data_IF_004471948456
#
_entry.id   IF_004471948456
#
_cell.length_a   1.000
_cell.length_b   1.000
_cell.length_c   1.000
_cell.angle_alpha   90.00
_cell.angle_beta   90.00
_cell.angle_gamma   90.00
#
_symmetry.space_group_name_H-M   'P 1'
#
loop_
_entity.id
_entity.type
_entity.pdbx_description
1 polymer ?
#
# COMPACT_ATOMS: atom_id res chain seq x y z
N UNK A 1 18.90 -28.04 -29.10
CA UNK A 1 18.60 -27.33 -28.21
C UNK A 1 17.30 -26.16 -28.87
N UNK A 2 16.43 -26.67 -27.98
CA UNK A 2 15.06 -26.10 -28.86
C UNK A 2 15.13 -24.47 -28.32
N UNK A 3 14.67 -23.54 -29.38
CA UNK A 3 14.61 -22.42 -29.75
C UNK A 3 14.18 -21.22 -28.41
N UNK A 4 13.64 -22.20 -27.54
CA UNK A 4 13.22 -21.44 -26.14
C UNK A 4 14.26 -21.24 -25.05
N UNK A 5 15.06 -22.35 -25.30
CA UNK A 5 16.77 -22.15 -24.58
C UNK A 5 17.35 -21.62 -24.89
N UNK A 6 17.54 -20.62 -25.78
CA UNK A 6 18.26 -19.86 -26.57
C UNK A 6 17.69 -18.18 -26.02
N UNK A 7 16.54 -18.25 -26.16
CA UNK A 7 15.45 -16.58 -25.77
C UNK A 7 15.73 -16.83 -23.99
N UNK A 8 15.78 -17.61 -23.36
CA UNK A 8 16.10 -17.94 -21.78
C UNK A 8 17.06 -17.45 -21.57
N UNK A 9 18.44 -17.71 -22.46
CA UNK A 9 20.15 -17.52 -21.92
C UNK A 9 20.21 -15.99 -22.33
N UNK A 10 19.04 -15.74 -23.74
CA UNK A 10 19.74 -14.06 -23.91
C UNK A 10 19.49 -13.74 -23.21
N UNK A 11 18.01 -13.75 -22.44
CA UNK A 11 17.18 -12.77 -21.59
C UNK A 11 18.18 -12.91 -20.28
N UNK A 12 18.55 -13.84 -19.54
CA UNK A 12 19.33 -14.10 -18.77
C UNK A 12 20.98 -12.98 -18.47
N UNK A 13 21.61 -13.08 -19.83
CA UNK A 13 22.41 -12.41 -20.18
C UNK A 13 22.19 -11.21 -20.42
N UNK A 14 21.16 -10.58 -21.26
CA UNK A 14 21.00 -9.20 -20.90
C UNK A 14 20.45 -8.47 -19.65
N UNK A 15 19.70 -9.05 -18.54
CA UNK A 15 19.42 -9.20 -17.17
C UNK A 15 21.12 -9.05 -16.40
N UNK A 16 22.22 -9.88 -16.48
CA UNK A 16 23.23 -10.01 -16.06
C UNK A 16 24.03 -8.59 -16.65
N UNK A 17 23.82 -8.60 -18.05
CA UNK A 17 24.88 -6.86 -18.16
C UNK A 17 23.98 -5.52 -18.11
N UNK A 18 22.91 -5.47 -17.53
CA UNK A 18 22.61 -4.55 -17.45
C UNK A 18 23.11 -4.69 -15.56
N UNK A 19 23.09 -5.08 -14.87
CA UNK A 19 23.52 -5.51 -13.43
C UNK A 19 24.78 -5.14 -13.47
N UNK A 20 25.58 -5.45 -13.79
CA UNK A 20 27.25 -5.45 -14.43
C UNK A 20 27.50 -4.23 -14.62
N UNK A 21 26.75 -3.58 -15.77
CA UNK A 21 27.31 -2.33 -16.34
C UNK A 21 26.55 -1.33 -14.96
N UNK A 22 25.68 -1.57 -14.06
CA UNK A 22 25.64 -0.73 -12.95
C UNK A 22 26.65 -0.82 -11.72
N UNK A 23 26.92 -2.02 -11.71
CA UNK A 23 28.03 -2.09 -10.36
C UNK A 23 29.13 -1.76 -10.86
N UNK A 24 29.56 -1.73 -12.21
CA UNK A 24 31.02 -1.05 -13.10
C UNK A 24 30.97 0.50 -12.88
N UNK A 25 29.94 1.19 -12.84
CA UNK A 25 29.65 2.31 -12.39
C UNK A 25 29.83 2.73 -10.86
N UNK A 26 29.53 2.03 -10.02
CA UNK A 26 29.87 1.94 -8.54
C UNK A 26 31.62 2.17 -8.01
N UNK A 27 32.16 1.72 -9.08
CA UNK A 27 33.62 0.75 -8.18
C UNK A 27 34.72 2.22 -9.05
N UNK A 28 34.12 3.31 -8.95
CA UNK A 28 35.23 3.89 -9.21
C UNK A 28 35.97 4.72 -8.29
N UNK A 29 37.34 4.61 -7.50
CA UNK A 29 37.83 4.77 -6.73
C UNK A 29 37.93 6.27 -6.22
N UNK A 30 37.29 6.86 -5.57
CA UNK A 30 37.49 7.93 -4.90
C UNK A 30 38.96 8.08 -4.52
N UNK A 31 39.86 9.22 -5.28
CA UNK A 31 41.06 9.44 -4.89
C UNK A 31 40.72 10.59 -3.80
N UNK A 32 40.69 10.14 -2.69
CA UNK A 32 40.96 11.69 -1.92
C UNK A 32 42.08 12.43 -1.47
N UNK A 33 41.96 13.33 -2.01
CA UNK A 33 42.48 14.24 -1.99
C UNK A 33 42.34 15.30 -1.48
N UNK A 34 42.77 16.56 -0.19
CA UNK A 34 42.11 17.29 0.75
C UNK A 34 42.34 18.51 -0.02
N UNK A 35 40.81 18.83 -0.96
CA UNK A 35 40.41 19.72 -1.76
C UNK A 35 40.43 21.59 -0.26
N UNK A 36 41.71 22.13 -0.82
CA UNK A 36 41.06 23.26 0.14
C UNK A 36 39.37 23.40 -0.08
N UNK A 37 38.83 23.54 0.90
CA UNK A 37 37.13 24.35 1.04
C UNK A 37 36.80 25.38 0.85
N UNK A 38 36.87 26.00 -0.79
CA UNK A 38 36.73 27.17 -1.19
C UNK A 38 35.13 26.78 -0.92
N UNK A 39 34.35 28.00 -0.44
CA UNK A 39 32.81 27.77 -0.63
C UNK A 39 32.40 28.38 -1.93
N UNK A 40 31.44 27.63 -2.84
CA UNK A 40 31.67 28.17 -3.83
C UNK A 40 29.63 28.24 -3.74
N UNK A 41 29.69 29.88 -3.91
CA UNK A 41 28.03 29.91 -4.16
C UNK A 41 27.28 29.25 -5.11
N UNK A 42 27.92 28.51 -6.25
CA UNK A 42 27.16 27.85 -7.02
C UNK A 42 26.70 26.61 -7.15
N UNK A 43 27.01 26.09 -5.58
CA UNK A 43 26.91 25.06 -4.70
C UNK A 43 25.25 25.15 -3.79
N UNK A 44 24.90 26.25 -3.87
CA UNK A 44 23.41 26.89 -3.15
C UNK A 44 22.33 27.18 -4.29
N UNK A 45 22.89 27.33 -5.81
CA UNK A 45 22.14 27.39 -6.91
C UNK A 45 21.32 26.25 -6.60
N UNK A 46 19.92 26.09 -6.20
CA UNK A 46 18.52 24.82 -6.40
C UNK A 46 18.90 24.55 -8.17
N UNK A 47 19.21 23.18 -8.13
CA UNK A 47 19.23 22.73 -9.70
C UNK A 47 17.52 22.50 -10.02
N UNK A 48 17.53 23.08 -11.13
CA UNK A 48 15.86 23.12 -11.41
C UNK A 48 15.45 21.80 -12.01
N UNK A 49 16.53 20.85 -11.72
CA UNK A 49 15.80 19.26 -12.29
C UNK A 49 16.51 18.60 -10.81
N UNK A 50 15.73 17.63 -10.55
CA UNK A 50 16.27 16.71 -9.60
C UNK A 50 16.23 14.78 -10.22
N UNK A 51 16.85 14.24 -10.19
CA UNK A 51 16.92 13.00 -10.47
C UNK A 51 17.15 11.73 -9.48
N UNK A 52 16.91 10.89 -8.46
CA UNK A 52 16.53 10.07 -7.55
C UNK A 52 15.95 8.83 -7.94
N UNK A 53 16.22 7.76 -7.13
CA UNK A 53 15.32 6.36 -6.84
C UNK A 53 15.82 5.45 -5.80
N UNK A 54 15.71 4.40 -6.26
CA UNK A 54 16.14 3.50 -5.35
C UNK A 54 16.10 1.95 -6.49
N UNK A 55 17.21 0.82 -6.20
CA UNK A 55 17.33 -0.48 -6.07
C UNK A 55 16.72 -1.33 -4.85
N UNK A 56 16.00 -2.25 -4.88
CA UNK A 56 15.59 -3.05 -3.82
C UNK A 56 15.58 -4.69 -4.50
N UNK A 57 16.22 -5.22 -3.35
CA UNK A 57 16.19 -7.06 -3.59
C UNK A 57 15.13 -7.33 -2.20
N UNK A 58 14.04 -7.84 -2.17
CA UNK A 58 13.73 -8.50 -1.47
C UNK A 58 12.86 -9.91 -1.68
N UNK A 59 14.34 -10.51 -0.80
CA UNK A 59 13.64 -12.54 -0.77
C UNK A 59 13.04 -12.56 0.31
N UNK A 60 11.90 -13.37 0.61
CA UNK A 60 10.64 -13.79 1.19
C UNK A 60 10.91 -15.35 1.48
N UNK A 61 10.61 -15.98 2.35
CA UNK A 61 10.01 -17.27 2.51
C UNK A 61 9.20 -17.61 3.93
N UNK A 62 8.03 -18.21 2.80
CA UNK A 62 6.95 -18.44 3.61
C UNK A 62 6.55 -19.76 4.15
N UNK A 63 6.24 -20.18 5.60
CA UNK A 63 5.89 -21.47 5.98
C UNK A 63 4.61 -21.95 5.68
N UNK A 64 4.92 -22.77 4.74
CA UNK A 64 3.05 -23.39 4.34
C UNK A 64 2.29 -24.19 5.47
N UNK A 65 0.70 -23.59 5.80
CA UNK A 65 -0.31 -24.94 6.10
C UNK A 65 -1.24 -25.31 5.64
N UNK A 66 -0.41 -26.48 5.30
CA UNK A 66 -1.50 -27.02 4.02
C UNK A 66 -2.98 -27.58 4.33
N UNK A 67 -3.32 -27.83 5.82
CA UNK A 67 -4.72 -27.73 6.30
C UNK A 67 -5.76 -26.46 5.50
N UNK A 68 -5.40 -25.63 5.48
CA UNK A 68 -5.86 -24.38 5.82
C UNK A 68 -6.81 -23.71 4.21
N UNK A 69 -7.86 -23.83 4.20
CA UNK A 69 -8.47 -23.59 3.30
C UNK A 69 -8.01 -22.63 1.81
N UNK A 70 -6.99 -21.31 1.94
CA UNK A 70 -6.53 -20.82 0.91
C UNK A 70 -5.52 -21.97 0.52
N UNK A 71 -4.73 -22.66 0.94
CA UNK A 71 -3.85 -23.08 0.96
C UNK A 71 -4.14 -24.23 -0.10
N UNK A 72 -5.30 -24.98 -0.18
CA UNK A 72 -5.96 -26.02 -0.85
C UNK A 72 -6.80 -25.24 -1.91
N UNK A 73 -7.17 -24.09 -1.81
CA UNK A 73 -7.49 -23.43 -2.91
C UNK A 73 -6.41 -22.75 -4.10
N UNK A 74 -5.46 -22.65 -3.50
CA UNK A 74 -4.06 -21.70 -4.38
C UNK A 74 -3.41 -23.11 -4.73
N UNK A 75 -3.65 -24.25 -4.28
CA UNK A 75 -2.52 -25.64 -4.72
C UNK A 75 -3.11 -26.80 -4.54
N UNK A 76 -4.18 -26.79 -4.99
CA UNK A 76 -5.04 -28.43 -5.38
C UNK A 76 -4.78 -29.21 -6.61
N UNK A 77 -3.29 -28.46 -6.91
CA UNK A 77 -3.23 -29.43 -8.18
C UNK A 77 -1.62 -29.62 -7.87
N UNK A 78 -1.02 -28.80 -7.15
CA UNK A 78 0.21 -29.44 -6.57
C UNK A 78 0.91 -30.03 -5.00
N UNK A 79 1.60 -30.42 -5.45
CA UNK A 79 2.43 -30.66 -3.89
C UNK A 79 3.62 -30.14 -3.36
N UNK A 80 2.91 -28.89 -3.08
CA UNK A 80 4.52 -27.90 -2.65
C UNK A 80 5.32 -28.29 -0.89
N UNK A 81 6.07 -28.13 -1.43
CA UNK A 81 6.95 -28.17 0.25
C UNK A 81 6.60 -27.80 1.88
N UNK A 82 7.00 -27.79 2.49
CA UNK A 82 6.63 -26.93 3.60
C UNK A 82 6.93 -25.60 3.76
N UNK A 83 7.92 -25.25 3.13
CA UNK A 83 8.04 -23.67 2.85
C UNK A 83 8.31 -23.19 1.41
N UNK A 84 8.18 -22.59 1.04
CA UNK A 84 8.00 -21.56 -0.64
C UNK A 84 8.82 -20.23 -0.60
N UNK A 85 9.71 -20.10 -1.26
CA UNK A 85 10.57 -18.67 -1.59
C UNK A 85 10.13 -18.03 -2.60
N UNK A 86 9.64 -16.67 -2.25
CA UNK A 86 10.01 -15.73 -3.54
C UNK A 86 10.33 -14.54 -3.49
N UNK A 87 11.47 -14.24 -4.40
CA UNK A 87 12.10 -12.94 -4.68
C UNK A 87 11.75 -12.05 -5.71
N UNK A 88 11.39 -10.58 -4.71
CA UNK A 88 11.36 -9.55 -5.37
C UNK A 88 12.68 -8.32 -5.73
N UNK A 89 12.64 -7.38 -6.81
CA UNK A 89 13.53 -7.12 -7.32
C UNK A 89 12.54 -5.79 -7.53
N UNK A 90 12.99 -4.86 -6.93
CA UNK A 90 12.45 -3.21 -7.66
C UNK A 90 12.98 -2.30 -8.22
N UNK A 91 13.31 -1.82 -9.45
CA UNK A 91 14.08 -0.70 -9.65
C UNK A 91 12.48 0.91 -9.37
N UNK A 92 12.76 1.99 -8.71
CA UNK A 92 11.94 3.06 -8.65
C UNK A 92 13.05 4.19 -9.27
N UNK A 93 12.30 4.57 -10.12
CA UNK A 93 12.97 5.99 -10.74
C UNK A 93 12.19 7.11 -10.46
N UNK A 94 12.55 8.15 -9.93
CA UNK A 94 12.39 9.68 -10.05
C UNK A 94 12.74 10.49 -10.37
N UNK A 95 12.11 11.81 -11.29
CA UNK A 95 12.78 12.65 -11.18
C UNK A 95 11.45 13.98 -11.39
N UNK A 96 12.24 15.24 -11.01
CA UNK A 96 11.43 16.27 -11.29
C UNK A 96 12.12 17.45 -12.45
N UNK A 97 11.32 18.49 -12.96
CA UNK A 97 11.87 19.61 -13.47
C UNK A 97 10.93 20.98 -12.61
N UNK A 98 12.00 21.79 -12.58
CA UNK A 98 10.86 23.28 -12.01
C UNK A 98 11.31 24.21 -12.52
N UNK A 99 10.52 25.09 -13.51
CA UNK A 99 11.08 26.03 -14.06
C UNK A 99 10.00 27.00 -14.17
N UNK A 100 10.12 27.89 -13.43
CA UNK A 100 9.25 29.58 -12.63
C UNK A 100 7.79 29.00 -12.18
N UNK A 101 6.46 28.69 -12.63
CA UNK A 101 5.70 28.49 -11.90
C UNK A 101 5.33 26.85 -12.06
N UNK A 102 6.41 26.22 -13.13
CA UNK A 102 5.94 24.92 -13.42
C UNK A 102 6.60 23.95 -12.69
N UNK A 103 6.04 22.84 -12.02
CA UNK A 103 6.68 21.45 -12.22
C UNK A 103 6.27 20.31 -12.96
N UNK A 104 7.33 19.78 -13.23
CA UNK A 104 6.76 18.07 -13.74
C UNK A 104 7.26 17.39 -12.88
N UNK A 105 6.79 16.25 -12.82
CA UNK A 105 7.29 15.13 -11.88
C UNK A 105 6.82 13.94 -12.72
N UNK A 106 7.94 12.97 -12.45
CA UNK A 106 7.45 11.39 -12.66
C UNK A 106 7.95 10.33 -11.77
N UNK A 107 7.66 9.75 -11.71
CA UNK A 107 7.87 8.12 -10.83
C UNK A 107 7.59 6.90 -11.33
N UNK A 108 8.86 6.30 -11.99
CA UNK A 108 8.50 5.13 -12.10
C UNK A 108 9.09 3.37 -10.95
N UNK A 109 8.15 2.76 -10.85
CA UNK A 109 8.41 1.61 -10.85
C UNK A 109 8.71 0.39 -12.19
N UNK A 110 9.87 -0.08 -11.74
CA UNK A 110 9.74 -1.76 -12.29
C UNK A 110 10.23 -2.68 -11.33
N UNK A 111 9.21 -3.65 -11.33
CA UNK A 111 9.14 -4.64 -10.35
C UNK A 111 9.18 -6.25 -10.78
N UNK A 112 10.35 -6.74 -10.68
CA UNK A 112 10.66 -8.60 -11.03
C UNK A 112 10.16 -9.06 -9.78
N UNK A 113 9.33 -10.13 -9.96
CA UNK A 113 8.88 -11.22 -9.11
C UNK A 113 9.19 -12.67 -9.31
N UNK A 114 9.84 -13.26 -8.50
CA UNK A 114 9.72 -14.84 -9.03
C UNK A 114 9.07 -15.24 -7.97
N UNK A 115 8.01 -16.22 -8.34
CA UNK A 115 7.53 -16.96 -7.40
C UNK A 115 7.07 -18.45 -7.83
N UNK A 116 6.72 -19.22 -7.21
CA UNK A 116 5.94 -20.38 -7.39
C UNK A 116 5.07 -20.36 -8.32
N UNK A 117 4.38 -19.38 -9.08
CA UNK A 117 3.44 -19.26 -9.75
C UNK A 117 4.18 -19.15 -10.89
N UNK A 118 5.83 -18.63 -11.20
CA UNK A 118 6.28 -18.44 -11.98
C UNK A 118 7.30 -16.59 -11.90
N UNK A 119 7.75 -16.74 -13.08
CA UNK A 119 7.99 -15.28 -13.07
C UNK A 119 7.53 -13.68 -13.48
N UNK A 120 7.30 -13.11 -13.34
CA UNK A 120 6.93 -11.93 -13.57
C UNK A 120 7.28 -10.47 -13.31
N UNK A 121 7.25 -9.40 -14.61
CA UNK A 121 8.09 -8.43 -14.84
C UNK A 121 6.94 -7.32 -15.14
N UNK A 122 7.06 -6.12 -14.54
CA UNK A 122 5.88 -5.17 -14.84
C UNK A 122 6.67 -3.94 -14.63
N UNK A 123 6.21 -2.93 -15.12
CA UNK A 123 6.82 -1.62 -15.28
C UNK A 123 5.63 -0.36 -15.34
N UNK A 124 5.62 0.01 -14.42
CA UNK A 124 4.32 0.84 -14.23
C UNK A 124 4.78 2.77 -13.76
N UNK A 125 3.98 3.23 -14.67
CA UNK A 125 4.31 4.74 -14.27
C UNK A 125 3.52 5.15 -12.67
N UNK A 126 3.82 5.22 -11.20
CA UNK A 126 3.12 5.19 -10.53
C UNK A 126 2.94 6.64 -10.31
N UNK A 127 3.30 7.50 -10.70
CA UNK A 127 2.76 9.32 -10.62
C UNK A 127 3.69 9.82 -12.11
N UNK A 128 2.92 10.26 -12.64
CA UNK A 128 3.02 11.37 -14.25
C UNK A 128 2.73 12.65 -14.01
N UNK A 129 2.96 14.00 -13.63
CA UNK A 129 1.87 14.72 -13.23
C UNK A 129 2.70 16.20 -13.66
N UNK A 130 2.20 16.87 -14.24
CA UNK A 130 2.51 18.73 -14.69
C UNK A 130 1.57 19.31 -13.31
N UNK A 131 2.52 20.04 -12.21
CA UNK A 131 1.78 21.13 -11.53
C UNK A 131 2.12 22.52 -12.23
N UNK A 132 1.37 23.39 -12.19
CA UNK A 132 1.34 24.89 -12.14
C UNK A 132 0.61 25.11 -10.93
N UNK A 133 1.83 26.13 -10.60
CA UNK A 133 1.30 27.12 -9.34
C UNK A 133 1.32 29.19 -9.79
N UNK A 134 0.58 29.16 -10.41
CA UNK A 134 0.41 30.75 -10.46
C UNK A 134 0.45 31.50 -9.46
N UNK A 135 -0.40 31.02 -8.47
CA UNK A 135 0.22 32.53 -6.92
C UNK A 135 0.49 31.34 -5.65
N UNK A 136 0.85 31.89 -4.75
CA UNK A 136 1.22 31.32 -3.49
C UNK A 136 0.08 30.37 -3.16
N UNK A 137 -1.07 31.07 -3.56
CA UNK A 137 -2.39 30.41 -2.81
C UNK A 137 -2.99 29.11 -4.00
N UNK A 138 -2.60 29.08 -5.19
CA UNK A 138 -3.07 28.09 -5.92
C UNK A 138 -2.28 27.44 -6.33
N UNK A 139 -2.46 25.88 -7.13
CA UNK A 139 -1.72 24.83 -7.36
C UNK A 139 -2.83 24.51 -8.30
N UNK A 140 -2.42 24.00 -9.55
CA UNK A 140 -2.83 23.03 -10.29
C UNK A 140 -2.68 21.69 -10.67
N UNK A 141 -2.83 20.60 -10.64
CA UNK A 141 -2.13 19.65 -11.12
C UNK A 141 -2.91 18.69 -12.35
N UNK A 142 -2.32 18.14 -13.32
CA UNK A 142 -2.23 17.12 -14.40
C UNK A 142 -1.66 16.06 -14.79
N UNK A 143 -2.48 14.95 -14.64
CA UNK A 143 -1.84 13.94 -14.84
C UNK A 143 -1.74 12.67 -13.48
N UNK A 144 -1.12 11.61 -13.87
CA UNK A 144 -1.29 10.21 -12.86
C UNK A 144 -0.84 11.03 -11.50
N UNK A 145 -1.28 11.27 -10.37
CA UNK A 145 -1.11 11.31 -8.86
C UNK A 145 -1.53 10.96 -7.59
N UNK A 146 -0.75 10.78 -7.26
CA UNK A 146 -1.69 10.34 -5.37
C UNK A 146 -1.71 11.21 -5.32
N UNK A 147 -3.06 11.84 -4.46
CA UNK A 147 -3.86 12.78 -3.36
C UNK A 147 -3.28 12.47 -2.07
N UNK A 148 -3.25 11.30 -1.32
CA UNK A 148 -3.17 11.30 -0.16
C UNK A 148 -3.97 11.55 1.10
N UNK A 149 -5.51 11.50 0.78
CA UNK A 149 -6.26 11.89 1.69
C UNK A 149 -6.21 10.77 3.17
N UNK A 150 -6.74 11.50 3.82
CA UNK A 150 -7.19 10.76 5.46
C UNK A 150 -5.95 11.05 6.14
N UNK A 151 -6.14 10.33 7.57
CA UNK A 151 -5.51 11.08 8.29
C UNK A 151 -5.01 9.85 9.12
N UNK A 152 -5.73 8.75 9.02
CA UNK A 152 -4.95 7.14 9.90
C UNK A 152 -3.49 6.42 9.28
N UNK A 153 -3.21 5.52 9.92
CA UNK A 153 -1.82 5.16 9.13
C UNK A 153 -1.75 4.14 8.81
N UNK A 154 -2.63 3.14 9.52
CA UNK A 154 -2.71 1.71 8.69
C UNK A 154 -3.98 1.95 7.47
N UNK A 155 -4.73 2.38 7.71
CA UNK A 155 -6.12 2.58 7.42
C UNK A 155 -6.28 4.01 6.90
N UNK A 156 -7.03 3.68 5.73
CA UNK A 156 -7.74 5.58 5.73
C UNK A 156 -9.16 5.64 4.90
N UNK A 157 -9.97 4.77 5.13
CA UNK A 157 -11.46 4.97 5.02
C UNK A 157 -12.21 5.81 3.88
N UNK A 158 -11.53 7.41 4.22
CA UNK A 158 -12.12 8.70 3.52
C UNK A 158 -11.30 8.76 2.06
N UNK A 159 -10.22 8.22 1.79
CA UNK A 159 -9.09 8.08 0.72
C UNK A 159 -9.92 7.65 -0.48
N UNK A 160 -11.05 8.10 -1.12
CA UNK A 160 -11.64 7.78 -2.08
C UNK A 160 -11.41 7.68 -3.50
N UNK A 161 -10.60 8.44 -3.73
CA UNK A 161 -9.32 8.73 -5.18
C UNK A 161 -8.12 8.03 -5.10
N UNK A 162 -7.57 7.76 -3.96
CA UNK A 162 -6.38 6.80 -3.37
C UNK A 162 -6.48 5.04 -3.93
N UNK A 163 -5.58 4.69 -4.32
CA UNK A 163 -5.33 3.28 -3.52
C UNK A 163 -5.91 2.80 -2.27
N UNK A 164 -6.12 1.70 -1.75
CA UNK A 164 -6.05 1.23 0.07
C UNK A 164 -4.65 1.39 0.41
N UNK A 165 -4.27 1.48 1.44
CA UNK A 165 -3.01 0.82 1.99
C UNK A 165 -2.81 0.10 2.03
N UNK A 166 -1.53 -1.02 2.33
CA UNK A 166 -1.16 -2.23 3.17
C UNK A 166 -0.71 -1.36 4.70
N UNK A 167 -1.89 -2.16 5.45
CA UNK A 167 -1.60 -2.52 7.07
C UNK A 167 0.04 -2.72 7.36
N UNK A 168 0.16 -3.94 6.67
CA UNK A 168 1.99 -4.55 6.86
C UNK A 168 2.78 -3.73 6.48
N UNK A 169 2.93 -2.32 5.41
CA UNK A 169 3.80 -1.76 5.03
C UNK A 169 2.90 -0.18 4.71
N UNK A 170 2.18 0.48 5.72
CA UNK A 170 1.72 1.92 5.17
C UNK A 170 2.31 2.69 4.43
N UNK A 171 3.78 2.72 4.64
CA UNK A 171 4.60 3.92 4.17
C UNK A 171 4.85 3.50 2.62
N UNK A 172 4.55 2.39 1.98
CA UNK A 172 4.62 1.99 0.91
C UNK A 172 4.18 3.06 -0.23
N UNK A 173 5.20 3.12 -1.29
CA UNK A 173 4.40 3.97 -2.47
C UNK A 173 2.98 3.31 -3.12
N UNK A 174 2.33 4.36 -2.94
CA UNK A 174 1.00 3.94 -4.14
C UNK A 174 0.87 4.59 -5.15
N UNK A 175 0.38 3.51 -6.67
CA UNK A 175 0.11 4.21 -7.90
C UNK A 175 -0.87 5.02 -7.76
N UNK A 176 -0.72 6.50 -8.04
CA UNK A 176 -1.51 7.48 -8.34
C UNK A 176 -2.96 7.00 -9.92
N UNK A 177 -3.79 7.60 -9.46
CA UNK A 177 -4.41 7.81 -10.85
C UNK A 177 -4.72 9.13 -11.80
N UNK A 178 -4.67 9.18 -12.84
CA UNK A 178 -4.57 10.49 -13.68
C UNK A 178 -6.16 11.35 -13.22
N UNK A 179 -5.53 12.22 -12.86
CA UNK A 179 -6.59 13.46 -12.65
C UNK A 179 -6.12 15.01 -13.02
N UNK A 180 -7.22 15.71 -13.06
CA UNK A 180 -7.04 17.43 -12.75
C UNK A 180 -7.52 18.10 -11.60
N UNK A 181 -6.56 18.23 -10.59
CA UNK A 181 -6.70 18.94 -9.28
C UNK A 181 -6.56 20.66 -9.56
N UNK A 182 -7.17 20.96 -8.46
CA UNK A 182 -6.91 22.73 -8.15
C UNK A 182 -7.09 22.21 -6.69
N UNK A 183 -6.00 23.08 -5.84
CA UNK A 183 -5.94 23.54 -4.60
C UNK A 183 -5.76 24.85 -4.08
N UNK A 184 -6.34 25.77 -3.99
CA UNK A 184 -6.83 27.03 -3.42
C UNK A 184 -6.59 26.45 -1.94
N UNK A 185 -5.72 27.50 -1.40
CA UNK A 185 -5.29 28.09 0.17
C UNK A 185 -5.24 29.26 0.35
N UNK A 186 -6.06 29.81 1.60
CA UNK A 186 -5.84 30.80 2.28
C UNK A 186 -5.77 30.70 3.75
N UNK A 187 -4.64 31.85 3.96
CA UNK A 187 -4.38 31.73 5.33
C UNK A 187 -5.31 33.24 5.69
N UNK A 188 -6.17 32.37 7.19
CA UNK A 188 -6.84 33.42 7.67
C UNK A 188 -6.23 33.86 9.67
N UNK A 189 -6.59 34.95 10.16
CA UNK A 189 -6.36 35.38 11.38
C UNK A 189 -7.65 34.75 12.34
N UNK A 190 -7.06 34.11 13.50
CA UNK A 190 -8.03 34.04 14.46
C UNK A 190 -8.08 32.39 14.93
N UNK A 191 -9.48 32.14 15.51
CA UNK A 191 -9.50 30.35 15.59
C UNK A 191 -9.24 29.69 13.85
N UNK A 192 -9.97 30.14 13.12
CA UNK A 192 -9.68 29.60 11.54
C UNK A 192 -8.62 30.05 11.10
N UNK A 193 -6.96 28.88 11.02
CA UNK A 193 -5.90 29.34 10.43
C UNK A 193 -5.86 29.45 9.18
N UNK A 194 -6.15 28.24 8.49
CA UNK A 194 -5.94 27.95 7.34
C UNK A 194 -7.69 27.55 6.54
N UNK A 195 -7.90 27.74 5.22
CA UNK A 195 -8.71 26.98 4.56
C UNK A 195 -8.53 26.48 3.29
N UNK A 196 -8.85 25.46 2.79
CA UNK A 196 -7.60 24.68 1.70
C UNK A 196 -9.59 23.98 0.40
N UNK A 197 -9.50 24.12 -0.48
CA UNK A 197 -10.47 23.66 -1.53
C UNK A 197 -9.52 22.91 -2.29
N UNK A 198 -10.01 21.55 -2.82
CA UNK A 198 -9.43 20.97 -3.77
C UNK A 198 -10.46 20.16 -4.60
N UNK A 199 -10.98 20.60 -5.78
CA UNK A 199 -11.91 19.94 -6.68
C UNK A 199 -11.43 19.31 -7.43
N UNK A 200 -11.49 17.92 -7.45
CA UNK A 200 -10.62 16.70 -8.53
C UNK A 200 -11.73 16.05 -9.10
N UNK A 201 -10.86 16.14 -10.88
CA UNK A 201 -12.08 15.40 -12.02
C UNK A 201 -10.85 14.30 -12.53
N UNK A 202 -11.83 13.15 -12.14
CA UNK A 202 -11.21 11.77 -12.66
C UNK A 202 -11.94 11.11 -13.67
N UNK A 203 -11.09 10.99 -14.98
CA UNK A 203 -11.83 10.51 -16.03
C UNK A 203 -11.61 9.24 -15.90
N UNK A 204 -12.89 8.15 -16.16
CA UNK A 204 -12.16 6.62 -16.23
C UNK A 204 -12.89 6.33 -17.73
N UNK A 205 -12.06 5.71 -18.29
CA UNK A 205 -12.09 4.97 -19.83
C UNK A 205 -10.85 3.84 -20.03
N UNK A 206 -11.62 3.52 -20.83
CA UNK A 206 -10.12 1.86 -20.95
C UNK A 206 -8.40 2.68 -21.22
N UNK A 207 -8.12 1.97 -20.60
CA UNK A 207 -6.60 1.94 -20.18
C UNK A 207 -6.51 3.60 -19.79
N UNK A 208 -7.41 4.03 -18.89
CA UNK A 208 -7.22 5.40 -18.28
C UNK A 208 -8.27 5.08 -17.02
N UNK A 209 -7.60 4.55 -15.80
CA UNK A 209 -8.07 4.56 -14.53
C UNK A 209 -9.14 3.80 -14.50
N UNK A 210 -9.25 2.82 -15.40
CA UNK A 210 -9.78 1.48 -15.78
C UNK A 210 -10.53 0.80 -14.58
N UNK A 211 -9.24 0.42 -13.40
CA UNK A 211 -9.74 0.17 -11.97
C UNK A 211 -9.92 1.12 -11.12
N UNK A 212 -10.32 2.03 -11.30
CA UNK A 212 -10.91 3.09 -10.55
C UNK A 212 -12.21 3.11 -10.36
N UNK A 213 -13.12 2.24 -11.35
CA UNK A 213 -14.24 1.53 -11.21
C UNK A 213 -15.21 1.50 -12.41
N UNK A 214 -16.69 1.74 -12.96
CA UNK A 214 -17.03 1.72 -14.60
C UNK A 214 -16.38 2.43 -15.20
N UNK A 215 -16.07 1.95 -16.42
CA UNK A 215 -15.35 2.77 -17.88
C UNK A 215 -16.59 3.93 -18.16
N UNK A 216 -15.89 4.95 -19.48
CA UNK A 216 -17.02 5.65 -19.93
C UNK A 216 -17.85 6.88 -18.45
N UNK A 217 -17.27 6.95 -18.10
CA UNK A 217 -17.72 7.76 -16.55
C UNK A 217 -16.54 8.85 -16.91
N UNK A 218 -17.21 10.12 -16.10
CA UNK A 218 -16.59 11.23 -15.63
C UNK A 218 -16.60 10.91 -13.53
N UNK A 219 -15.64 11.71 -13.03
CA UNK A 219 -16.12 11.56 -11.62
C UNK A 219 -15.58 12.74 -11.43
N UNK A 220 -16.16 13.68 -10.35
CA UNK A 220 -15.78 14.34 -9.45
C UNK A 220 -15.62 14.21 -8.13
N UNK A 221 -14.50 14.58 -7.64
CA UNK A 221 -13.94 14.33 -6.01
C UNK A 221 -14.01 15.87 -5.76
N UNK A 222 -14.20 16.37 -4.01
CA UNK A 222 -14.05 17.66 -3.45
C UNK A 222 -13.19 17.03 -2.13
N UNK A 223 -12.45 17.92 -1.78
CA UNK A 223 -12.08 18.30 -0.37
C UNK A 223 -11.97 19.41 0.09
N UNK A 224 -12.62 19.86 1.13
CA UNK A 224 -12.28 20.80 2.05
C UNK A 224 -11.19 20.79 3.36
N UNK A 225 -10.77 21.15 3.25
CA UNK A 225 -9.28 21.30 4.63
C UNK A 225 -9.87 22.82 5.13
N UNK A 226 -9.65 22.68 6.46
CA UNK A 226 -9.70 23.37 8.11
C UNK A 226 -9.35 23.32 9.06
N UNK A 227 -7.83 24.78 9.36
CA UNK A 227 -7.17 24.31 10.14
C UNK A 227 -8.22 24.84 11.63
N UNK A 228 -8.56 24.15 12.20
CA UNK A 228 -9.35 25.16 13.23
C UNK A 228 -9.35 25.01 15.01
N UNK A 229 -8.74 25.65 15.27
CA UNK A 229 -8.22 25.36 16.66
C UNK A 229 -7.19 24.36 16.95
N UNK A 230 -6.15 24.54 16.04
CA UNK A 230 -5.20 23.39 15.27
C UNK A 230 -5.54 22.30 15.59
N UNK A 231 -6.57 21.76 14.96
CA UNK A 231 -7.44 20.81 14.18
C UNK A 231 -7.24 20.43 12.99
N UNK A 232 -6.60 19.85 12.62
CA UNK A 232 -6.57 19.44 10.99
C UNK A 232 -8.69 18.77 10.56
N UNK A 233 -8.88 19.54 9.72
CA UNK A 233 -10.26 18.70 9.35
C UNK A 233 -10.40 18.74 8.53
N UNK A 234 -10.83 17.56 7.33
CA UNK A 234 -10.81 17.33 6.06
C UNK A 234 -12.62 17.29 6.15
N UNK A 235 -13.68 17.32 4.85
CA UNK A 235 -14.78 17.06 4.41
C UNK A 235 -14.47 16.52 2.97
N UNK A 236 -14.85 15.47 2.82
CA UNK A 236 -14.35 14.71 1.38
C UNK A 236 -16.16 14.13 0.72
N UNK A 237 -15.67 14.45 -0.60
CA UNK A 237 -16.83 13.82 -0.99
C UNK A 237 -16.26 13.59 -2.50
N UNK A 238 -17.15 12.50 -3.39
CA UNK A 238 -17.18 11.78 -4.01
C UNK A 238 -18.45 11.62 -4.89
N UNK A 239 -18.68 11.94 -5.91
CA UNK A 239 -19.89 12.08 -6.35
C UNK A 239 -19.76 11.24 -7.47
N UNK A 240 -20.96 10.01 -8.26
CA UNK A 240 -21.24 9.16 -8.80
C UNK A 240 -20.23 9.42 -9.85
N UNK A 241 -20.38 8.10 -10.67
CA UNK A 241 -19.85 8.14 -12.24
C UNK A 241 -19.88 6.86 -12.22
N UNK A 242 -18.02 6.66 -12.49
CA UNK A 242 -17.78 5.26 -12.13
C UNK A 242 -18.15 4.49 -10.79
N UNK A 243 -18.55 4.95 -9.59
CA UNK A 243 -18.89 4.45 -8.48
C UNK A 243 -19.51 5.55 -7.73
N UNK A 244 -20.58 4.54 -6.75
CA UNK A 244 -21.76 5.54 -5.91
C UNK A 244 -21.10 6.20 -4.70
N UNK A 245 -21.74 7.55 -5.02
CA UNK A 245 -21.57 9.30 -4.28
C UNK A 245 -21.21 8.34 -2.43
N UNK A 246 -19.65 9.15 -2.22
CA UNK A 246 -19.06 8.94 -1.38
C UNK A 246 -18.71 10.42 -0.49
N UNK A 247 -19.12 10.17 0.82
CA UNK A 247 -18.73 11.15 1.88
C UNK A 247 -18.33 10.77 3.36
N UNK A 248 -17.49 11.59 3.61
CA UNK A 248 -16.11 11.95 4.38
C UNK A 248 -16.00 13.05 5.19
N UNK A 249 -15.39 12.63 6.87
CA UNK A 249 -14.90 13.06 6.81
C UNK A 249 -13.84 13.02 8.30
N UNK A 250 -13.00 13.62 8.46
CA UNK A 250 -11.50 13.23 8.89
C UNK A 250 -11.04 14.24 10.06
N UNK A 251 -10.49 14.38 10.75
CA UNK A 251 -9.55 15.08 12.06
C UNK A 251 -8.26 14.26 12.25
N UNK A 252 -7.68 15.28 13.16
CA UNK A 252 -6.11 14.90 13.25
C UNK A 252 -5.90 16.51 14.57
N UNK A 253 -5.46 15.86 15.52
CA UNK A 253 -4.89 16.89 16.33
C UNK A 253 -4.17 16.19 17.42
N UNK A 254 -2.78 17.06 17.72
CA UNK A 254 -2.04 17.10 18.72
C UNK A 254 -2.46 17.44 19.91
N UNK A 255 -3.25 16.68 21.08
CA UNK A 255 -3.57 17.37 22.02
C UNK A 255 -2.29 17.93 23.29
N UNK A 256 -0.98 17.08 23.16
CA UNK A 256 0.56 17.63 23.92
C UNK A 256 1.27 17.35 22.24
N UNK A 257 2.61 17.63 22.51
CA UNK A 257 3.76 17.55 22.03
C UNK A 257 4.02 16.36 21.53
N UNK A 258 3.80 15.52 22.15
CA UNK A 258 4.31 14.02 21.90
C UNK A 258 2.93 13.06 21.67
N UNK A 259 1.50 13.48 22.21
CA UNK A 259 0.51 12.82 21.87
C UNK A 259 -0.38 13.42 21.04
N UNK A 260 -1.05 12.58 19.88
CA UNK A 260 -2.21 12.67 18.74
C UNK A 260 -3.34 11.95 18.77
N UNK A 261 -4.31 12.45 18.84
CA UNK A 261 -5.34 11.30 18.36
C UNK A 261 -5.57 11.86 16.92
N UNK A 262 -6.45 11.23 16.29
CA UNK A 262 -6.86 11.03 14.59
C UNK A 262 -8.54 10.26 14.71
N UNK A 263 -8.89 10.97 14.00
CA UNK A 263 -10.75 9.83 13.27
C UNK A 263 -10.41 10.20 11.74
N UNK A 264 -11.24 9.16 11.76
CA UNK A 264 -11.79 8.92 10.21
C UNK A 264 -13.56 8.78 9.78
N UNK A 265 -14.51 9.27 9.41
CA UNK A 265 -15.76 8.66 9.10
C UNK A 265 -16.12 8.56 7.51
N UNK A 266 -16.31 7.85 7.39
CA UNK A 266 -17.23 7.33 5.76
C UNK A 266 -18.29 6.99 5.64
N UNK A 267 -19.27 7.36 4.70
CA UNK A 267 -20.32 6.88 4.15
C UNK A 267 -19.81 6.44 2.33
N UNK A 268 -20.52 4.84 1.98
CA UNK A 268 -20.32 4.59 0.30
C UNK A 268 -22.45 4.31 0.47
N UNK A 269 -22.62 5.15 -0.72
CA UNK A 269 -24.24 4.94 -0.83
C UNK A 269 -23.94 3.89 -1.22
N UNK A 270 -25.35 2.75 -1.56
CA UNK A 270 -25.56 1.82 -2.28
C UNK A 270 -24.62 0.70 -2.43
N UNK A 271 -24.01 0.57 -1.65
CA UNK A 271 -23.08 -0.51 -1.90
C UNK A 271 -23.27 -1.96 -1.79
N UNK A 272 -22.24 -2.51 -2.98
CA UNK A 272 -22.83 -3.72 -3.81
C UNK A 272 -21.98 -4.70 -3.47
N UNK A 273 -22.02 -5.30 -2.34
CA UNK A 273 -21.42 -6.59 -1.95
C UNK A 273 -21.55 -8.12 -2.38
N UNK A 274 -20.73 -8.90 -3.06
CA UNK A 274 -21.06 -10.35 -3.41
C UNK A 274 -20.26 -10.95 -2.57
N UNK A 275 -21.11 -11.83 -2.22
CA UNK A 275 -20.73 -13.44 -0.93
C UNK A 275 -21.42 -14.54 -1.86
N UNK A 276 -20.48 -15.75 -1.03
CA UNK A 276 -21.05 -16.93 -1.40
C UNK A 276 -21.36 -17.38 0.04
N UNK A 277 -22.45 -18.85 0.25
CA UNK A 277 -22.76 -19.38 1.19
C UNK A 277 -21.90 -20.57 1.21
N UNK A 278 -21.92 -21.47 2.24
CA UNK A 278 -21.34 -22.67 2.07
C UNK A 278 -21.81 -23.92 1.46
N UNK A 279 -22.52 -23.67 0.49
CA UNK A 279 -23.01 -24.68 -0.68
C UNK A 279 -22.89 -23.86 -1.80
N UNK A 280 -22.15 -23.21 -1.92
CA UNK A 280 -21.14 -22.40 -3.07
C UNK A 280 -22.68 -21.25 -3.74
N UNK A 281 -23.77 -21.11 -2.93
CA UNK A 281 -24.76 -20.15 -3.92
C UNK A 281 -24.07 -18.84 -3.50
N UNK A 282 -24.19 -18.00 -4.88
CA UNK A 282 -23.84 -16.60 -4.55
C UNK A 282 -25.10 -15.68 -4.54
N UNK A 283 -24.73 -14.87 -3.60
CA UNK A 283 -25.77 -13.49 -3.36
C UNK A 283 -24.96 -12.06 -3.33
N UNK A 284 -25.92 -10.95 -4.03
CA UNK A 284 -25.41 -9.79 -3.77
C UNK A 284 -26.34 -9.13 -2.88
N UNK A 285 -26.10 -8.29 -1.99
CA UNK A 285 -26.60 -7.28 -0.83
C UNK A 285 -25.73 -5.84 -1.51
N UNK A 286 -27.11 -5.09 -1.72
CA UNK A 286 -26.95 -3.47 -1.82
C UNK A 286 -27.60 -2.57 -0.42
N UNK A 287 -26.82 -1.99 0.08
CA UNK A 287 -26.52 -0.91 1.41
C UNK A 287 -25.93 -0.18 1.66
N UNK A 288 -26.21 0.61 2.24
CA UNK A 288 -25.09 2.26 2.87
C UNK A 288 -24.09 1.55 3.43
N UNK A 289 -23.00 1.54 3.31
CA UNK A 289 -21.64 1.18 3.93
C UNK A 289 -20.96 2.20 4.56
N UNK A 290 -21.29 1.81 6.16
CA UNK A 290 -20.37 3.07 6.62
C UNK A 290 -19.28 2.55 7.61
N UNK A 291 -17.90 3.21 7.74
CA UNK A 291 -16.65 2.82 7.93
C UNK A 291 -16.00 4.19 8.75
N UNK A 292 -15.38 3.92 9.99
CA UNK A 292 -14.54 4.75 10.66
C UNK A 292 -13.50 4.02 11.26
N UNK A 293 -12.69 5.16 11.29
CA UNK A 293 -11.10 4.77 12.21
C UNK A 293 -11.08 5.83 13.49
N UNK A 294 -10.78 4.91 14.39
CA UNK A 294 -10.40 5.71 15.63
C UNK A 294 -8.20 5.40 15.94
N UNK A 295 -8.02 6.40 16.00
CA UNK A 295 -6.43 6.52 16.54
C UNK A 295 -5.79 6.96 17.01
N UNK A 296 -5.27 7.03 18.23
CA UNK A 296 -4.05 7.66 18.87
C UNK A 296 -2.58 7.12 18.63
N UNK A 297 -1.64 8.12 18.75
CA UNK A 297 -0.34 8.19 18.71
C UNK A 297 0.44 8.64 19.54
N UNK A 298 1.47 7.94 20.33
CA UNK A 298 1.88 8.33 21.03
C UNK A 298 3.95 8.50 21.51
N UNK A 299 4.42 9.55 21.44
CA UNK A 299 5.96 9.23 21.66
C UNK A 299 6.11 9.42 23.18
N UNK A 300 7.10 9.06 23.54
CA UNK A 300 7.82 8.60 25.19
C UNK A 300 8.96 9.69 24.68
N UNK A 301 9.54 9.65 26.05
CA UNK A 301 10.77 10.49 25.93
C UNK A 301 11.99 9.65 25.43
N UNK A 302 11.76 8.15 25.25
CA UNK A 302 12.75 7.51 25.31
C UNK A 302 12.83 6.82 23.60
N UNK A 303 12.19 7.93 22.89
CA UNK A 303 11.87 8.02 21.29
C UNK A 303 10.94 6.60 21.24
N UNK A 304 10.04 5.84 21.82
CA UNK A 304 9.40 4.79 21.38
C UNK A 304 8.22 5.59 20.64
N UNK A 305 7.26 5.20 19.95
CA UNK A 305 6.19 5.51 19.28
C UNK A 305 5.17 3.90 19.15
N UNK A 306 4.31 4.75 19.93
CA UNK A 306 3.07 4.37 20.16
C UNK A 306 1.98 4.44 18.89
N UNK A 307 1.11 3.38 17.83
CA UNK A 307 0.44 3.67 17.30
C UNK A 307 -0.87 2.73 17.43
N UNK A 308 -2.21 3.12 18.03
CA UNK A 308 -2.98 2.27 18.41
C UNK A 308 -4.10 2.96 17.52
N UNK A 309 -4.80 2.18 15.94
CA UNK A 309 -5.83 2.24 15.60
C UNK A 309 -7.14 1.23 15.27
N UNK A 310 -8.25 1.55 15.51
CA UNK A 310 -9.34 0.93 15.33
C UNK A 310 -9.66 1.43 14.13
N UNK A 311 -10.47 0.18 12.92
CA UNK A 311 -11.34 0.39 12.19
C UNK A 311 -12.03 -0.78 11.63
N UNK A 312 -13.41 0.05 11.58
CA UNK A 312 -14.39 -0.68 11.28
C UNK A 312 -14.63 -0.91 9.73
N UNK A 313 -14.57 -1.31 8.98
CA UNK A 313 -14.51 -0.96 7.34
C UNK A 313 -15.94 -1.71 7.23
N UNK A 314 -16.76 -0.83 6.77
CA UNK A 314 -18.35 -0.70 6.45
C UNK A 314 -18.87 -2.03 5.42
N UNK A 315 -17.54 -2.18 4.21
CA UNK A 315 -17.93 -2.97 3.05
C UNK A 315 -17.18 -4.31 3.54
N UNK A 316 -16.40 -4.34 4.55
CA UNK A 316 -16.27 -5.61 5.07
C UNK A 316 -17.16 -6.84 5.32
N UNK A 317 -16.65 -7.91 5.45
CA UNK A 317 -17.19 -9.37 5.52
C UNK A 317 -17.44 -9.04 6.95
N UNK A 318 -18.53 -10.21 6.79
CA UNK A 318 -18.81 -10.85 8.51
C UNK A 318 -18.58 -11.70 8.96
N UNK A 319 -17.87 -12.17 10.21
CA UNK A 319 -17.35 -13.41 10.50
C UNK A 319 -18.03 -14.97 10.36
N UNK A 320 -19.43 -14.27 9.86
CA UNK A 320 -20.51 -15.60 9.25
C UNK A 320 -20.08 -15.86 7.97
N UNK A 321 -20.10 -14.81 7.09
CA UNK A 321 -19.78 -14.48 5.50
C UNK A 321 -17.98 -15.14 5.58
N UNK A 322 -17.18 -15.08 6.35
CA UNK A 322 -16.11 -15.37 5.89
C UNK A 322 -15.87 -16.95 5.98
N UNK A 323 -16.84 -17.37 7.00
CA UNK A 323 -17.02 -18.65 7.55
C UNK A 323 -17.25 -19.55 5.88
N UNK A 324 -18.62 -18.59 5.89
CA UNK A 324 -19.33 -19.69 4.92
C UNK A 324 -18.42 -19.52 3.71
N UNK A 325 -17.91 -18.85 3.22
CA UNK A 325 -16.41 -19.07 2.46
C UNK A 325 -15.39 -19.79 2.55
N UNK A 326 -14.99 -19.76 3.74
CA UNK A 326 -14.13 -20.69 3.96
C UNK A 326 -14.54 -22.28 4.12
N UNK A 327 -15.39 -22.73 4.41
CA UNK A 327 -16.43 -23.98 4.54
C UNK A 327 -16.75 -24.14 2.71
N UNK A 328 -17.35 -23.45 1.87
CA UNK A 328 -17.00 -23.51 0.40
C UNK A 328 -16.38 -24.07 0.02
N UNK A 329 -14.68 -23.73 0.50
CA UNK A 329 -13.40 -23.90 -0.18
C UNK A 329 -13.37 -25.13 -0.03
N UNK A 330 -13.29 -25.63 1.44
CA UNK A 330 -13.21 -26.87 1.52
C UNK A 330 -14.10 -28.09 1.09
N UNK A 331 -15.56 -27.40 1.42
CA UNK A 331 -16.28 -28.70 0.45
C UNK A 331 -15.65 -28.48 -0.79
N UNK A 332 -15.69 -27.41 -1.86
CA UNK A 332 -14.81 -27.97 -3.27
C UNK A 332 -13.93 -28.69 -3.74
N UNK A 333 -13.08 -28.40 -2.72
CA UNK A 333 -11.37 -29.43 -2.23
C UNK A 333 -12.11 -30.77 -2.08
N UNK A 334 -13.21 -30.83 -1.09
CA UNK A 334 -13.20 -32.43 -1.16
C UNK A 334 -13.62 -33.02 -2.27
N UNK A 335 -14.90 -32.21 -2.80
CA UNK A 335 -15.78 -32.62 -4.25
C UNK A 335 -14.24 -32.72 -5.23
N UNK A 336 -12.89 -32.11 -5.20
CA UNK A 336 -12.20 -32.17 -6.51
C UNK A 336 -11.31 -33.85 -6.11
N UNK A 337 -11.50 -33.90 -5.06
CA UNK A 337 -10.84 -35.31 -4.44
C UNK A 337 -11.61 -36.32 -4.85
N UNK A 338 -12.36 -36.42 -4.16
CA UNK A 338 -13.65 -37.38 -5.27
C UNK A 338 -13.69 -38.09 -6.49
N UNK A 339 -13.86 -36.34 -7.39
CA UNK A 339 -13.98 -36.15 -8.58
C UNK A 339 -13.29 -36.22 -9.57
N UNK A 340 -12.25 -35.47 -9.22
CA UNK A 340 -11.41 -35.10 -10.23
C UNK A 340 -11.68 -33.71 -10.74
N UNK A 341 -12.87 -33.01 -10.23
CA UNK A 341 -13.43 -31.77 -11.30
C UNK A 341 -13.22 -30.68 -10.63
N UNK A 342 -11.91 -29.62 -10.61
CA UNK A 342 -11.77 -28.41 -9.91
C UNK A 342 -12.91 -27.12 -10.34
N UNK A 343 -13.93 -27.39 -10.94
CA UNK A 343 -15.14 -26.69 -11.60
C UNK A 343 -14.81 -25.52 -10.62
N UNK A 344 -15.74 -26.30 -8.79
CA UNK A 344 -15.77 -25.17 -7.48
C UNK A 344 -14.56 -24.62 -7.25
N UNK A 345 -13.43 -25.14 -7.26
CA UNK A 345 -12.54 -24.60 -6.96
C UNK A 345 -12.08 -23.10 -7.49
N UNK A 346 -11.96 -23.60 -9.23
CA UNK A 346 -12.29 -22.36 -10.06
C UNK A 346 -13.16 -21.32 -9.95
N UNK A 347 -14.18 -22.06 -9.51
CA UNK A 347 -15.57 -20.45 -8.77
C UNK A 347 -14.60 -20.14 -7.26
N UNK A 348 -14.12 -20.76 -6.83
CA UNK A 348 -13.49 -19.96 -5.55
C UNK A 348 -12.76 -18.70 -5.87
N UNK A 349 -11.66 -19.33 -6.65
CA UNK A 349 -11.17 -18.32 -7.14
C UNK A 349 -11.24 -17.11 -8.01
N UNK A 350 -12.26 -16.96 -8.48
CA UNK A 350 -12.71 -16.17 -9.13
C UNK A 350 -13.52 -15.52 -8.33
N UNK A 351 -13.78 -15.57 -7.03
CA UNK A 351 -14.86 -14.59 -6.02
C UNK A 351 -13.97 -14.00 -4.90
N UNK A 352 -12.78 -15.11 -5.04
CA UNK A 352 -11.21 -14.58 -4.11
C UNK A 352 -11.02 -13.33 -4.53
N UNK A 353 -10.96 -13.22 -6.22
CA UNK A 353 -10.18 -11.99 -6.61
C UNK A 353 -11.00 -10.82 -6.53
N UNK A 354 -10.72 -9.74 -5.89
CA UNK A 354 -11.03 -8.74 -5.81
C UNK A 354 -12.11 -8.42 -4.68
N UNK A 355 -12.50 -9.44 -4.10
CA UNK A 355 -13.45 -9.84 -3.05
C UNK A 355 -12.96 -10.26 -1.72
N UNK A 356 -12.78 -11.26 -1.51
CA UNK A 356 -12.42 -12.33 -0.18
C UNK A 356 -10.95 -12.07 -0.39
N UNK A 357 -10.27 -12.04 -1.50
CA UNK A 357 -8.16 -11.66 -1.97
C UNK A 357 -8.30 -10.39 -1.05
N UNK A 358 -9.21 -9.38 -0.95
CA UNK A 358 -8.77 -8.32 -0.80
C UNK A 358 -7.85 -8.13 0.34
N UNK A 359 -7.05 -7.02 0.58
CA UNK A 359 -5.83 -6.49 1.71
C UNK A 359 -6.81 -6.50 2.97
N UNK A 360 -7.86 -5.76 3.37
CA UNK A 360 -8.69 -5.99 4.41
C UNK A 360 -9.93 -6.84 4.42
N UNK A 361 -10.44 -8.21 3.71
CA UNK A 361 -11.58 -8.21 3.68
C UNK A 361 -12.02 -8.39 4.84
N UNK A 362 -11.99 -8.71 6.17
CA UNK A 362 -13.41 -8.32 7.06
C UNK A 362 -13.62 -6.99 7.23
N UNK A 363 -14.71 -7.11 8.32
CA UNK A 363 -15.40 -5.84 8.98
C UNK A 363 -14.97 -5.12 10.12
N UNK A 364 -14.18 -5.38 11.36
CA UNK A 364 -13.33 -5.39 12.27
C UNK A 364 -11.77 -5.65 12.55
N UNK A 365 -10.68 -4.07 12.39
CA UNK A 365 -9.56 -4.79 13.11
C UNK A 365 -9.27 -3.70 14.21
N UNK A 366 -8.06 -4.16 14.68
CA UNK A 366 -7.32 -3.70 15.70
C UNK A 366 -5.80 -3.70 14.82
N UNK A 367 -5.12 -2.10 15.04
CA UNK A 367 -3.60 -1.84 14.64
C UNK A 367 -3.13 -1.35 15.85
N UNK A 368 -1.52 -2.01 16.34
CA UNK A 368 -0.91 -1.59 16.88
C UNK A 368 0.50 -1.93 16.58
N UNK A 369 0.97 -0.74 16.89
CA UNK A 369 2.69 -0.41 16.34
C UNK A 369 3.41 -0.12 17.26
N UNK A 370 4.33 -0.31 17.60
CA UNK A 370 5.39 0.22 18.53
C UNK A 370 7.32 -0.19 18.09
N UNK A 371 7.37 1.11 17.93
CA UNK A 371 8.68 1.28 17.23
C UNK A 371 9.35 2.17 18.36
N UNK A 372 11.07 2.06 18.21
CA UNK A 372 11.45 3.02 19.15
C UNK A 372 12.68 3.00 18.01
N UNK A 373 13.75 4.32 18.11
CA UNK A 373 14.49 4.68 17.53
C UNK A 373 15.96 4.20 18.47
N UNK A 374 17.34 4.35 18.17
CA UNK A 374 18.08 3.77 18.64
C UNK A 374 18.32 2.85 20.18
N UNK A 375 17.63 1.89 20.09
CA UNK A 375 17.57 1.53 21.76
C UNK A 375 19.10 1.15 22.06
N UNK A 376 19.43 2.24 23.30
CA UNK A 376 20.49 0.91 24.12
C UNK A 376 21.68 1.96 23.27
N UNK A 377 21.32 2.77 22.63
CA UNK A 377 22.38 3.72 22.03
C UNK A 377 23.01 2.92 20.85
N UNK A 378 22.32 2.20 20.30
CA UNK A 378 22.71 1.57 18.80
C UNK A 378 22.01 2.51 17.61
N UNK A 379 23.04 3.33 17.18
CA UNK A 379 22.55 4.75 15.99
C UNK A 379 22.01 4.18 14.97
N UNK A 380 20.98 4.59 14.54
CA UNK A 380 20.76 3.76 12.78
C UNK A 380 19.62 2.65 13.42
N UNK A 381 19.57 2.36 14.25
CA UNK A 381 18.61 0.89 14.46
C UNK A 381 17.41 1.48 14.91
N UNK A 382 16.38 0.74 14.48
CA UNK A 382 15.09 1.19 14.98
C UNK A 382 14.15 -0.10 14.95
N UNK A 383 14.41 -0.92 15.96
CA UNK A 383 13.18 -2.33 16.24
C UNK A 383 11.78 -1.54 16.10
N UNK A 384 10.96 -2.59 15.80
CA UNK A 384 9.14 -2.19 15.86
C UNK A 384 8.86 -3.81 16.00
N UNK A 385 8.04 -3.69 16.34
CA UNK A 385 6.74 -4.58 16.48
C UNK A 385 5.22 -4.16 15.98
N UNK A 386 4.43 -5.11 15.16
CA UNK A 386 3.35 -4.43 14.35
C UNK A 386 2.36 -5.64 14.93
N UNK A 387 1.61 -5.54 15.16
CA UNK A 387 0.09 -6.40 15.29
C UNK A 387 -1.05 -5.88 14.71
N UNK A 388 -1.35 -7.04 14.00
CA UNK A 388 -2.96 -6.50 12.93
C UNK A 388 -3.89 -7.73 13.49
N UNK A 389 -5.12 -7.29 14.01
CA UNK A 389 -6.14 -8.39 14.62
C UNK A 389 -7.29 -7.97 13.99
N UNK A 390 -8.08 -8.96 13.17
CA UNK A 390 -9.66 -8.85 13.02
C UNK A 390 -10.18 -9.81 14.41
N UNK A 391 -10.82 -8.55 15.25
CA UNK A 391 -11.27 -8.51 16.19
C UNK A 391 -12.62 -9.51 16.47
N UNK A 392 -13.12 -9.23 15.40
CA UNK A 392 -14.34 -10.35 15.68
C UNK A 392 -14.19 -11.93 15.63
N UNK A 393 -13.14 -12.34 14.64
CA UNK A 393 -12.67 -14.05 14.63
C UNK A 393 -12.18 -14.46 15.81
N UNK A 394 -10.81 -13.00 16.36
CA UNK A 394 -10.20 -13.27 17.17
C UNK A 394 -8.65 -13.96 16.78
N UNK A 395 -8.53 -13.72 15.09
CA UNK A 395 -7.41 -13.92 14.43
C UNK A 395 -6.50 -12.79 14.37
N UNK A 396 -5.25 -12.96 14.29
CA UNK A 396 -4.28 -11.90 13.82
C UNK A 396 -2.61 -12.36 13.62
N UNK A 397 -2.29 -11.49 12.80
CA UNK A 397 -0.58 -11.31 12.21
C UNK A 397 0.21 -10.45 13.56
N UNK A 398 1.27 -10.93 13.79
CA UNK A 398 2.29 -10.61 14.65
C UNK A 398 3.49 -10.15 13.62
N UNK A 399 4.22 -9.30 13.51
CA UNK A 399 5.20 -9.07 12.76
C UNK A 399 6.06 -7.93 13.29
N UNK A 400 7.45 -8.46 14.03
CA UNK A 400 8.88 -8.18 14.27
C UNK A 400 9.34 -7.42 13.69
N UNK A 401 9.73 -6.28 13.37
CA UNK A 401 10.83 -5.75 12.27
C UNK A 401 12.28 -4.86 12.62
N UNK A 402 13.47 -5.35 12.02
CA UNK A 402 14.28 -4.60 12.38
C UNK A 402 14.83 -3.89 11.05
N UNK A 403 15.16 -2.63 11.43
CA UNK A 403 15.48 -1.45 10.25
C UNK A 403 16.89 -1.17 10.67
N UNK A 404 17.86 -0.72 9.82
CA UNK A 404 19.10 -0.51 9.49
C UNK A 404 19.71 0.64 8.64
N UNK A 405 19.68 2.09 9.32
CA UNK A 405 20.21 2.68 7.75
C UNK A 405 21.38 3.58 8.17
N UNK A 406 22.36 2.77 8.81
CA UNK A 406 23.54 3.28 9.52
C UNK A 406 24.75 2.86 8.24
N UNK A 407 24.61 2.78 7.50
CA UNK A 407 24.99 2.72 5.64
C UNK A 407 24.81 3.32 4.81
N UNK A 408 25.58 4.69 4.34
CA UNK A 408 24.96 6.20 3.74
C UNK A 408 24.24 5.13 2.29
N UNK A 409 23.30 5.70 1.96
CA UNK A 409 22.27 5.02 1.33
C UNK A 409 21.57 4.08 1.27
N UNK A 410 21.62 3.24 2.16
CA UNK A 410 21.58 1.66 2.31
C UNK A 410 20.45 1.19 3.41
N UNK A 411 19.37 0.93 2.97
CA UNK A 411 18.46 0.46 4.54
C UNK A 411 18.79 -0.96 4.69
N UNK A 412 18.55 -1.85 5.81
CA UNK A 412 18.03 -3.16 5.74
C UNK A 412 17.55 -3.04 6.19
N UNK A 413 15.96 -3.80 6.51
CA UNK A 413 15.18 -4.42 7.03
C UNK A 413 14.96 -5.88 7.24
N UNK A 414 14.95 -6.30 8.03
CA UNK A 414 14.41 -7.83 8.15
C UNK A 414 12.78 -8.09 9.36
N UNK A 415 12.05 -8.86 8.50
CA UNK A 415 11.05 -8.59 9.20
C UNK A 415 10.67 -10.22 9.52
N UNK A 416 9.72 -10.37 10.47
CA UNK A 416 9.02 -11.58 10.24
C UNK A 416 8.03 -11.69 10.97
N UNK A 417 6.84 -12.47 10.25
CA UNK A 417 4.91 -12.35 10.52
C UNK A 417 5.32 -13.81 11.14
N UNK A 418 4.53 -13.77 12.54
CA UNK A 418 3.44 -15.19 12.86
C UNK A 418 1.83 -14.53 12.24
N UNK A 419 1.08 -15.58 11.70
CA UNK A 419 0.03 -15.36 11.20
C UNK A 419 -0.69 -16.56 11.66
N UNK A 420 -2.11 -16.50 12.81
CA UNK A 420 -2.31 -17.57 13.57
C UNK A 420 -4.06 -16.93 13.58
N UNK A 421 -5.06 -17.39 14.14
CA UNK A 421 -6.35 -18.39 13.77
C UNK A 421 -6.76 -19.15 14.48
N UNK A 422 -8.09 -19.61 14.68
CA UNK A 422 -8.53 -20.80 14.62
C UNK A 422 -9.25 -21.29 13.08
N UNK A 423 -9.77 -22.16 13.01
CA UNK A 423 -10.48 -22.97 11.82
C UNK A 423 -11.64 -21.54 11.44
N UNK A 424 -11.62 -21.70 10.06
CA UNK A 424 -12.68 -20.61 9.29
C UNK A 424 -12.52 -19.34 9.90
N UNK A 425 -11.36 -18.94 10.67
CA UNK A 425 -10.70 -17.48 10.86
C UNK A 425 -10.33 -16.70 9.39
N UNK A 426 -9.96 -15.52 9.56
CA UNK A 426 -9.31 -14.58 8.46
C UNK A 426 -8.00 -14.99 8.30
N UNK A 427 -7.02 -15.28 9.48
CA UNK A 427 -5.44 -15.27 9.57
C UNK A 427 -4.97 -16.68 9.62
N UNK A 428 -6.77 -17.49 10.17
CA UNK A 428 -6.34 -18.76 10.67
C UNK A 428 -6.48 -19.61 9.49
N UNK A 429 -6.84 -18.83 8.37
CA UNK A 429 -6.94 -19.75 7.12
C UNK A 429 -6.33 -19.59 5.86
N UNK A 430 -5.53 -18.55 6.33
CA UNK A 430 -4.23 -17.86 5.09
C UNK A 430 -3.03 -18.84 4.85
N UNK A 431 -2.63 -19.40 3.80
CA UNK A 431 -2.01 -20.57 3.05
C UNK A 431 -0.87 -20.61 3.86
N UNK A 432 0.01 -19.62 5.05
CA UNK A 432 0.88 -19.86 5.57
C UNK A 432 1.22 -18.92 7.30
N UNK A 433 1.74 -19.64 8.14
CA UNK A 433 1.23 -19.30 9.35
C UNK A 433 2.72 -18.76 9.65
N UNK A 434 3.47 -18.46 8.87
CA UNK A 434 4.70 -17.53 8.65
C UNK A 434 5.61 -16.94 7.63
N UNK A 435 6.20 -15.72 7.80
CA UNK A 435 6.55 -15.44 6.59
C UNK A 435 8.06 -14.60 7.25
N UNK A 436 9.37 -14.94 6.64
CA UNK A 436 10.57 -14.35 6.87
C UNK A 436 11.16 -13.38 5.93
N UNK A 437 11.28 -12.32 5.74
CA UNK A 437 11.88 -11.14 4.83
C UNK A 437 12.68 -10.59 5.29
N UNK A 438 13.95 -10.23 4.33
CA UNK A 438 14.79 -9.42 3.87
C UNK A 438 15.00 -8.69 3.13
N UNK A 439 14.84 -7.40 3.53
CA UNK A 439 14.86 -5.69 2.27
C UNK A 439 16.21 -5.57 2.63
N UNK A 440 16.93 -5.36 1.22
CA UNK A 440 17.64 -4.33 0.96
C UNK A 440 17.52 -3.37 -0.11
N UNK A 441 17.49 -2.16 0.54
CA UNK A 441 17.43 -0.87 -0.67
C UNK A 441 18.24 -0.18 -0.86
N UNK A 442 18.81 0.70 -1.85
CA UNK A 442 20.00 1.21 -1.74
C UNK A 442 19.54 2.30 -2.78
N UNK A 443 19.37 3.70 -2.28
CA UNK A 443 19.33 5.11 -2.90
C UNK A 443 20.38 5.94 -3.67
N UNK A 444 19.82 6.24 -4.60
CA UNK A 444 20.74 7.05 -5.32
C UNK A 444 19.95 8.17 -6.14
#
# INVERSE_FOLDING_TARGET
MSDIGRQTIQKAALTFSVVYALCSVFCLPSSAFPEEYTFDLSEIEKKPYHIGGYAEFRPVLFGLDKDTSLYKLIFYNRDEDATLEEYNATLQLEGSLEKGITRLFVRTNTDYKKSYLGEDQETTIYEGFLSLKPSSSLTIDMGKKMLKWGKGYAWNPVAFVDRPKNPDDPELSLEGFIVAAADYIKSLEGPLKTISITPVLIPVYEDINDTFGEVDKINLAGKLYLLFYDTDMDVILLTGGSKTARYGVDFSRNITTNFEIHGEFAVIEDYRKRFIDSDGNLFEKEFDAKSYLAGIRFLTERETTYILEYYRNGTGFTTDEMRDYFSFINTAYDSYLASGSDMLLKKGLKITEGNYGRINPAREYLYLRISQKEPLDILYFTPSITGISNIADQSFSLSPELLYTGITNLELRMKASLITGERLSEYGEKQNDYRVEIRARYYF
#
